data_IF_229261024951
#
_entry.id   IF_229261024951
#
_cell.length_a   1.000
_cell.length_b   1.000
_cell.length_c   1.000
_cell.angle_alpha   90.00
_cell.angle_beta   90.00
_cell.angle_gamma   90.00
#
_symmetry.space_group_name_H-M   'P 1'
#
loop_
_entity.id
_entity.type
_entity.pdbx_description
1 polymer ?
#
# COMPACT_ATOMS: atom_id res chain seq x y z
N UNK A 1 -15.15 -6.25 8.09
CA UNK A 1 -14.64 -6.91 6.37
C UNK A 1 -13.36 -6.17 6.29
N UNK A 2 -12.34 -6.92 6.22
CA UNK A 2 -10.84 -6.97 5.41
C UNK A 2 -10.79 -7.55 4.36
N UNK A 3 -10.52 -7.04 2.99
CA UNK A 3 -10.55 -7.60 1.29
C UNK A 3 -8.83 -7.33 1.14
N UNK A 4 -7.87 -8.33 0.72
CA UNK A 4 -6.83 -7.73 -0.10
C UNK A 4 -6.67 -8.13 -1.55
N UNK A 5 -7.35 -7.00 -2.53
CA UNK A 5 -7.92 -7.06 -3.84
C UNK A 5 -6.64 -8.07 -4.30
N UNK A 6 -4.84 -7.63 -3.91
CA UNK A 6 -4.08 -7.79 -4.74
C UNK A 6 -3.91 -9.73 -4.81
N UNK A 7 -4.57 -10.22 -3.96
CA UNK A 7 -4.91 -11.39 -3.82
C UNK A 7 -3.51 -12.11 -3.15
N UNK A 8 -2.13 -11.45 -3.06
CA UNK A 8 -0.91 -12.03 -2.74
C UNK A 8 -0.31 -10.32 -2.51
N UNK A 9 1.17 -10.30 -1.11
CA UNK A 9 1.93 -9.62 -1.40
C UNK A 9 2.94 -9.26 -2.07
N UNK A 10 2.88 -7.93 -2.94
CA UNK A 10 3.91 -8.15 -3.92
C UNK A 10 5.37 -8.53 -3.28
N UNK A 11 6.06 -9.16 -3.69
CA UNK A 11 7.47 -9.56 -3.51
C UNK A 11 8.30 -9.85 -4.79
N UNK A 12 9.06 -9.13 -5.03
CA UNK A 12 9.90 -9.06 -6.26
C UNK A 12 10.97 -10.01 -5.79
N UNK A 13 10.99 -10.35 -4.77
CA UNK A 13 12.73 -11.74 -4.23
C UNK A 13 12.09 -12.82 -4.69
N UNK A 14 10.70 -13.67 -4.19
CA UNK A 14 10.28 -14.68 -3.97
C UNK A 14 9.08 -14.87 -5.20
N UNK A 15 8.06 -13.90 -5.50
CA UNK A 15 6.96 -14.01 -5.89
C UNK A 15 6.79 -13.41 -7.54
N UNK A 16 8.03 -13.30 -8.51
CA UNK A 16 8.38 -12.63 -9.68
C UNK A 16 6.90 -13.37 -10.23
N UNK A 17 6.37 -14.16 -10.19
CA UNK A 17 5.06 -14.65 -10.97
C UNK A 17 3.91 -13.67 -10.87
N UNK A 18 3.70 -13.71 -9.59
CA UNK A 18 2.74 -12.73 -9.06
C UNK A 18 2.58 -11.13 -9.74
N UNK A 19 3.93 -10.77 -9.79
CA UNK A 19 4.26 -9.62 -10.70
C UNK A 19 4.28 -9.55 -12.12
N UNK A 20 4.37 -10.60 -12.59
CA UNK A 20 4.00 -10.88 -14.25
C UNK A 20 2.95 -10.78 -14.61
N UNK A 21 1.85 -11.84 -13.71
CA UNK A 21 0.93 -12.02 -13.99
C UNK A 21 -0.28 -10.47 -13.69
N UNK A 22 0.09 -9.43 -12.82
CA UNK A 22 -0.11 -8.65 -12.75
C UNK A 22 0.07 -7.83 -13.73
N UNK A 23 1.11 -7.55 -14.83
CA UNK A 23 1.65 -6.88 -15.70
C UNK A 23 1.36 -7.49 -16.81
N UNK A 24 0.78 -9.10 -16.95
CA UNK A 24 -0.17 -9.17 -18.30
C UNK A 24 -1.39 -9.01 -18.10
N UNK A 25 -1.90 -8.70 -17.16
CA UNK A 25 -3.33 -8.13 -16.33
C UNK A 25 -3.63 -6.86 -16.80
N UNK A 26 -2.57 -5.91 -16.65
CA UNK A 26 -1.99 -4.22 -16.79
C UNK A 26 -2.41 -3.98 -18.51
N UNK A 27 -1.68 -4.95 -19.18
CA UNK A 27 -1.33 -4.94 -20.88
C UNK A 27 -2.77 -5.34 -21.26
N UNK A 28 -3.26 -6.56 -20.66
CA UNK A 28 -4.61 -6.73 -21.42
C UNK A 28 -5.54 -5.79 -21.06
N UNK A 29 -5.81 -5.54 -20.23
CA UNK A 29 -6.59 -3.92 -20.01
C UNK A 29 -6.46 -2.36 -20.52
N UNK A 30 -5.03 -2.63 -21.01
CA UNK A 30 -4.51 -1.29 -21.48
C UNK A 30 -4.58 -0.17 -20.28
N UNK A 31 -3.99 -1.23 -19.45
CA UNK A 31 -3.37 0.34 -17.80
C UNK A 31 -2.01 0.08 -18.08
N UNK A 32 -1.41 1.45 -17.24
CA UNK A 32 0.04 1.16 -17.26
C UNK A 32 0.46 0.79 -16.53
N UNK A 33 1.18 0.16 -16.56
CA UNK A 33 2.42 -0.97 -15.31
C UNK A 33 2.50 -0.26 -14.15
N UNK A 34 2.77 -0.85 -12.75
CA UNK A 34 2.64 -0.80 -11.54
C UNK A 34 4.04 -1.27 -11.29
N UNK A 35 4.51 -0.63 -10.17
CA UNK A 35 6.14 -1.00 -10.05
C UNK A 35 6.00 -1.88 -8.65
N UNK A 36 5.63 -1.04 -7.73
CA UNK A 36 5.58 -1.35 -5.99
C UNK A 36 4.57 -1.98 -5.46
N UNK A 37 3.15 -2.23 -6.44
CA UNK A 37 1.95 -2.57 -5.99
C UNK A 37 1.33 -3.60 -6.91
N UNK A 38 0.81 -4.65 -6.83
CA UNK A 38 0.18 -5.76 -8.08
C UNK A 38 -1.03 -5.12 -7.97
N UNK A 39 -1.87 -5.13 -9.39
CA UNK A 39 -3.18 -4.57 -9.89
C UNK A 39 -4.24 -5.60 -9.01
N UNK A 40 -5.25 -5.04 -8.40
CA UNK A 40 -6.07 -5.58 -7.66
C UNK A 40 -7.23 -6.08 -8.49
N UNK A 41 -7.66 -7.22 -7.99
CA UNK A 41 -8.65 -7.61 -8.35
C UNK A 41 -10.11 -7.42 -8.06
N UNK A 42 -10.66 -6.39 -8.68
CA UNK A 42 -11.99 -6.06 -8.33
C UNK A 42 -13.32 -6.44 -7.72
N UNK A 43 -13.46 -7.91 -8.49
CA UNK A 43 -14.41 -8.70 -8.06
C UNK A 43 -15.19 -8.53 -6.29
N UNK A 44 -13.84 -9.04 -5.78
CA UNK A 44 -14.42 -8.96 -4.22
C UNK A 44 -14.96 -7.64 -3.62
N UNK A 45 -13.85 -6.90 -4.14
CA UNK A 45 -14.43 -5.10 -3.68
C UNK A 45 -15.97 -4.98 -4.25
N UNK A 46 -15.71 -4.82 -5.24
CA UNK A 46 -17.16 -4.94 -6.00
C UNK A 46 -18.56 -5.50 -5.49
N UNK A 47 -18.29 -6.85 -4.85
CA UNK A 47 -19.25 -7.38 -4.69
C UNK A 47 -19.60 -6.72 -3.08
N UNK A 48 -18.47 -6.82 -2.06
CA UNK A 48 -18.81 -6.24 -1.22
C UNK A 48 -19.58 -4.24 -0.93
N UNK A 49 -18.65 -3.86 -1.55
CA UNK A 49 -19.51 -2.57 -1.64
C UNK A 49 -20.87 -2.78 -1.97
N UNK A 50 -21.32 -3.11 -2.91
CA UNK A 50 -22.41 -3.45 -3.30
C UNK A 50 -23.42 -4.08 -2.18
N UNK A 51 -23.75 -5.27 -1.95
CA UNK A 51 -23.76 -5.42 -0.80
C UNK A 51 -23.95 -4.90 0.53
N UNK A 52 -23.01 -3.61 0.86
CA UNK A 52 -23.05 -3.25 2.34
C UNK A 52 -23.15 -2.19 2.15
N UNK A 53 -23.29 -1.50 1.10
CA UNK A 53 -23.62 0.35 0.96
C UNK A 53 -24.51 1.03 1.55
N UNK A 54 -25.59 0.20 1.82
CA UNK A 54 -26.52 0.78 2.98
C UNK A 54 -26.28 0.46 4.52
N UNK A 55 -25.20 -0.07 4.94
CA UNK A 55 -24.74 -0.49 5.86
C UNK A 55 -23.66 0.16 6.11
N UNK A 56 -22.33 0.74 5.22
CA UNK A 56 -21.35 0.86 5.68
C UNK A 56 -21.12 2.41 5.15
N UNK A 57 -20.37 2.70 6.45
CA UNK A 57 -19.83 4.03 6.80
C UNK A 57 -18.79 4.52 6.30
N UNK A 58 -18.32 3.78 6.02
CA UNK A 58 -16.90 4.53 5.19
C UNK A 58 -15.74 2.78 4.99
N UNK A 59 -14.67 2.99 3.69
CA UNK A 59 -13.71 2.40 3.25
C UNK A 59 -12.76 2.61 3.60
N UNK A 60 -11.72 2.07 4.42
CA UNK A 60 -10.82 2.65 4.91
C UNK A 60 -9.60 1.46 3.91
N UNK A 61 -8.77 2.85 3.11
CA UNK A 61 -7.84 2.50 2.42
C UNK A 61 -6.53 2.19 3.17
N UNK A 62 -5.78 1.55 3.55
CA UNK A 62 -4.50 1.16 4.65
C UNK A 62 -3.45 0.28 3.59
N UNK A 63 -2.33 1.64 3.89
CA UNK A 63 -0.77 1.00 2.74
C UNK A 63 0.19 1.08 3.92
N UNK A 64 0.79 -0.06 3.92
CA UNK A 64 2.14 -0.51 4.78
C UNK A 64 2.98 -0.44 4.48
N UNK A 65 4.01 0.15 4.55
CA UNK A 65 5.48 0.62 4.65
C UNK A 65 6.84 -0.20 5.53
N UNK A 66 7.36 -0.78 4.65
CA UNK A 66 8.48 -1.35 5.56
C UNK A 66 10.11 -0.52 5.57
N UNK A 67 10.28 0.23 6.26
CA UNK A 67 11.74 0.66 6.24
C UNK A 67 12.62 -0.62 6.38
N UNK A 68 13.81 -0.14 5.30
CA UNK A 68 15.19 -1.36 4.88
C UNK A 68 14.77 -2.73 4.81
N UNK A 69 13.34 -2.30 3.76
CA UNK A 69 12.90 -3.23 2.45
C UNK A 69 14.06 -2.65 0.93
N UNK A 70 14.54 -2.02 0.77
CA UNK A 70 15.23 -1.40 0.04
C UNK A 70 16.92 -1.50 -0.41
N UNK A 71 17.34 -2.26 -1.04
CA UNK A 71 18.96 -2.30 -1.28
C UNK A 71 19.28 -1.97 -2.41
N UNK A 72 20.34 -0.82 -1.18
CA UNK A 72 20.82 0.32 -2.00
C UNK A 72 21.91 -0.12 -3.46
N UNK A 73 22.43 -0.95 -3.14
CA UNK A 73 23.70 -1.44 -3.71
C UNK A 73 22.73 -2.21 -5.28
N UNK A 74 21.87 -3.04 -4.84
CA UNK A 74 21.15 -3.13 -6.02
C UNK A 74 20.02 -2.59 -6.31
N UNK A 75 19.84 -1.50 -5.94
CA UNK A 75 19.00 -0.49 -6.47
C UNK A 75 17.16 -1.31 -6.60
N UNK A 76 17.22 -2.39 -5.93
CA UNK A 76 15.67 -2.97 -5.26
C UNK A 76 15.25 -3.26 -4.63
N UNK A 77 13.76 -3.20 -4.46
CA UNK A 77 12.88 -3.32 -3.37
C UNK A 77 13.79 -4.80 -2.92
N UNK A 78 13.34 -5.42 -1.33
CA UNK A 78 13.12 -6.43 -0.98
C UNK A 78 12.19 -6.89 -0.48
N UNK A 79 12.22 -8.71 -0.35
CA UNK A 79 10.88 -8.60 0.36
C UNK A 79 10.36 -8.03 1.63
N UNK A 80 8.90 -7.91 2.02
CA UNK A 80 8.30 -7.16 3.25
C UNK A 80 8.64 -8.27 4.26
N UNK A 81 9.06 -7.98 5.46
CA UNK A 81 9.38 -8.78 6.59
C UNK A 81 8.11 -9.89 6.84
N UNK A 82 8.34 -10.64 7.49
CA UNK A 82 7.40 -11.62 7.97
C UNK A 82 6.76 -11.18 9.57
N UNK A 83 6.09 -11.70 9.85
CA UNK A 83 5.35 -10.92 11.29
C UNK A 83 6.46 -11.90 12.47
N UNK A 84 6.84 -12.61 12.09
CA UNK A 84 8.01 -13.12 12.94
C UNK A 84 9.18 -12.31 12.81
N UNK A 85 9.92 -11.78 11.63
CA UNK A 85 10.72 -10.82 11.66
C UNK A 85 10.71 -9.77 12.66
N UNK A 86 9.35 -8.92 11.79
CA UNK A 86 8.91 -8.23 12.26
C UNK A 86 9.09 -8.08 13.95
N UNK A 87 8.02 -8.97 14.58
CA UNK A 87 8.38 -9.17 15.80
C UNK A 87 9.60 -9.60 17.30
N UNK A 88 10.34 -10.09 15.99
CA UNK A 88 11.93 -10.23 16.95
C UNK A 88 12.50 -9.12 16.53
N UNK A 89 12.25 -7.77 16.00
CA UNK A 89 12.73 -6.55 16.01
C UNK A 89 14.01 -6.50 14.94
N UNK A 90 13.78 -7.10 13.81
CA UNK A 90 15.28 -6.54 13.00
C UNK A 90 14.04 -6.01 12.14
N UNK A 91 12.71 -5.68 12.11
CA UNK A 91 12.45 -3.98 11.36
C UNK A 91 11.91 -3.23 12.38
N UNK A 92 12.65 -1.99 12.38
CA UNK A 92 12.70 -0.91 13.35
C UNK A 92 11.98 0.24 12.78
N UNK A 93 11.09 -0.03 12.04
CA UNK A 93 10.19 1.50 11.53
C UNK A 93 9.45 0.86 10.32
N UNK A 94 8.17 0.86 11.35
CA UNK A 94 7.03 1.00 10.03
C UNK A 94 6.07 2.51 9.74
N UNK A 95 5.88 2.37 8.67
CA UNK A 95 4.86 3.72 7.91
C UNK A 95 3.71 3.21 7.59
N UNK A 96 2.64 4.10 7.84
CA UNK A 96 1.32 3.21 7.48
C UNK A 96 0.56 4.56 7.09
N UNK A 97 -0.08 4.59 5.82
CA UNK A 97 -0.99 5.59 5.50
C UNK A 97 -2.29 4.88 5.56
N UNK A 98 -3.22 5.97 6.10
CA UNK A 98 -4.84 5.20 5.68
C UNK A 98 -5.21 6.16 5.61
N UNK A 99 -6.13 6.18 4.78
CA UNK A 99 -7.23 7.10 4.11
C UNK A 99 -8.71 6.67 4.12
N UNK A 100 -9.64 7.55 4.86
CA UNK A 100 -10.62 6.95 5.19
C UNK A 100 -11.99 7.62 3.91
N UNK A 101 -12.23 6.90 3.26
CA UNK A 101 -13.69 7.02 2.57
C UNK A 101 -15.34 7.26 2.61
N UNK A 102 -15.91 8.11 2.98
CA UNK A 102 -17.54 7.84 3.18
C UNK A 102 -17.98 6.93 2.23
N UNK A 103 -18.68 5.91 2.39
CA UNK A 103 -19.68 5.32 0.57
C UNK A 103 -20.07 6.33 0.06
N UNK A 104 -20.49 7.87 0.11
CA UNK A 104 -21.06 8.55 -0.93
C UNK A 104 -19.84 8.98 -1.49
N UNK A 105 -18.74 9.17 -0.73
CA UNK A 105 -17.31 9.60 -2.07
C UNK A 105 -16.61 8.55 -3.02
N UNK A 106 -17.38 7.41 -2.73
CA UNK A 106 -17.22 6.19 -3.98
C UNK A 106 -17.82 5.90 -4.94
N UNK A 107 -17.67 6.06 -5.90
CA UNK A 107 -18.35 5.93 -7.23
C UNK A 107 -18.95 4.27 -7.26
N UNK A 108 -20.27 4.24 -6.87
CA UNK A 108 -21.28 2.84 -6.87
C UNK A 108 -22.01 2.50 -7.11
N UNK A 109 -22.22 3.10 -8.64
CA UNK A 109 -23.88 2.52 -9.10
C UNK A 109 -23.12 1.76 -10.11
N UNK A 110 -22.00 1.47 -11.18
CA UNK A 110 -22.08 0.46 -11.72
C UNK A 110 -20.60 -0.45 -10.97
N UNK A 111 -20.42 -1.07 -11.57
CA UNK A 111 -19.34 -2.04 -11.52
C UNK A 111 -17.82 -1.39 -11.56
N UNK A 112 -17.71 -1.27 -13.35
CA UNK A 112 -16.86 -0.58 -13.84
C UNK A 112 -16.45 0.37 -12.75
N UNK A 113 -16.97 1.80 -12.34
CA UNK A 113 -17.23 2.80 -11.32
C UNK A 113 -15.89 1.98 -10.29
N UNK A 114 -16.98 1.10 -9.93
CA UNK A 114 -15.85 0.79 -8.53
C UNK A 114 -14.39 0.32 -8.71
N UNK A 115 -14.48 -0.31 -9.78
CA UNK A 115 -13.16 -0.97 -10.36
C UNK A 115 -12.07 -0.06 -10.47
N UNK A 116 -12.62 0.98 -11.43
CA UNK A 116 -12.09 2.11 -11.30
C UNK A 116 -11.30 2.78 -10.58
N UNK A 117 -12.32 3.50 -9.83
CA UNK A 117 -11.53 3.73 -7.96
C UNK A 117 -11.08 3.03 -7.44
N UNK A 118 -10.97 1.47 -7.84
CA UNK A 118 -9.83 1.13 -6.97
C UNK A 118 -8.79 1.12 -8.03
N UNK A 119 -8.67 1.21 -8.99
CA UNK A 119 -7.27 1.25 -9.84
C UNK A 119 -6.63 2.59 -9.99
N UNK A 120 -7.47 3.52 -9.40
CA UNK A 120 -6.80 4.93 -9.23
C UNK A 120 -5.97 4.96 -7.72
N UNK A 121 -7.09 4.20 -6.93
CA UNK A 121 -6.61 3.80 -5.33
C UNK A 121 -5.11 3.54 -5.60
N UNK A 122 -4.99 2.54 -6.26
CA UNK A 122 -3.42 1.52 -6.30
C UNK A 122 -2.27 2.61 -7.11
N UNK A 123 -2.85 3.43 -8.24
CA UNK A 123 -1.77 3.91 -8.99
C UNK A 123 -1.39 4.59 -8.04
N UNK A 124 -2.03 5.46 -6.84
CA UNK A 124 -1.79 6.34 -6.15
C UNK A 124 -0.84 5.71 -5.18
N UNK A 125 -1.26 4.49 -4.60
CA UNK A 125 -0.69 3.94 -3.68
C UNK A 125 1.16 3.44 -4.30
N UNK A 126 0.96 3.12 -4.96
CA UNK A 126 2.72 2.96 -6.48
C UNK A 126 3.33 3.97 -6.37
N UNK A 127 2.73 5.23 -6.27
CA UNK A 127 3.53 6.96 -6.52
C UNK A 127 3.69 6.66 -5.11
N UNK A 128 3.03 6.35 -3.99
CA UNK A 128 3.14 6.52 -2.42
C UNK A 128 4.80 5.85 -2.41
N UNK A 129 4.50 4.97 -2.31
CA UNK A 129 5.67 3.56 -2.46
C UNK A 129 6.59 4.16 -2.86
N UNK A 130 6.84 4.60 -4.37
CA UNK A 130 7.98 4.92 -5.19
C UNK A 130 8.26 6.04 -4.05
N UNK A 131 7.86 7.21 -4.06
CA UNK A 131 8.60 8.16 -4.14
C UNK A 131 9.22 7.72 -2.18
N UNK A 132 8.33 7.26 -1.09
CA UNK A 132 8.71 6.85 -0.12
C UNK A 132 10.08 5.48 -0.09
N UNK A 133 10.52 4.70 -1.18
CA UNK A 133 11.21 4.02 -1.09
C UNK A 133 12.56 5.08 -2.04
N UNK A 134 12.36 5.95 -2.83
CA UNK A 134 13.02 6.67 -3.80
C UNK A 134 13.91 7.71 -2.36
N UNK A 135 12.99 8.27 -1.51
CA UNK A 135 13.34 8.92 -0.09
C UNK A 135 14.51 8.58 0.51
N UNK A 136 14.19 6.94 0.31
CA UNK A 136 15.33 5.68 1.21
C UNK A 136 16.70 5.71 0.44
N UNK A 137 16.24 5.81 -0.51
CA UNK A 137 17.89 5.71 -1.30
C UNK A 137 18.73 7.20 -1.24
N UNK A 138 17.87 8.04 -0.85
CA UNK A 138 18.36 9.51 -0.87
C UNK A 138 19.28 9.93 0.44
N UNK A 139 18.39 9.55 1.54
CA UNK A 139 18.80 9.72 3.26
C UNK A 139 19.43 8.70 3.78
N UNK A 140 20.76 8.76 3.85
CA UNK A 140 21.40 8.44 5.18
C UNK A 140 21.15 9.53 5.81
N UNK A 141 20.61 10.33 7.06
CA UNK A 141 20.60 10.91 8.10
C UNK A 141 19.20 11.65 7.80
N UNK A 142 18.43 11.95 9.37
CA UNK A 142 17.32 12.82 9.40
C UNK A 142 15.74 12.24 8.92
N UNK A 143 15.46 11.79 10.55
CA UNK A 143 13.90 11.42 10.14
C UNK A 143 12.68 12.58 10.10
N UNK A 144 11.84 12.04 9.01
CA UNK A 144 10.36 12.62 8.46
C UNK A 144 9.05 12.39 9.29
N UNK A 145 8.64 13.10 9.91
CA UNK A 145 7.12 13.05 10.48
C UNK A 145 5.78 13.25 9.22
N UNK A 146 5.15 12.54 9.01
CA UNK A 146 4.15 12.34 7.84
C UNK A 146 3.19 12.99 8.48
N UNK A 147 2.76 14.44 8.05
CA UNK A 147 1.21 14.93 7.95
C UNK A 147 0.13 14.84 7.42
N UNK A 148 -0.70 13.84 7.81
CA UNK A 148 -1.83 13.76 7.27
C UNK A 148 -2.71 15.13 6.72
N UNK A 149 -3.16 15.01 5.89
CA UNK A 149 -3.93 16.39 5.38
C UNK A 149 -5.38 15.63 5.29
N UNK A 150 -6.02 16.67 6.06
CA UNK A 150 -7.52 16.62 6.85
C UNK A 150 -8.03 15.57 7.23
N UNK A 151 -8.28 15.93 8.73
CA UNK A 151 -9.75 15.39 10.24
C UNK A 151 -9.93 13.67 10.52
N UNK A 152 -8.94 13.53 10.23
CA UNK A 152 -9.47 12.84 12.12
C UNK A 152 -8.16 11.97 12.04
N UNK A 153 -7.30 11.85 13.78
CA UNK A 153 -6.50 11.21 14.46
C UNK A 153 -4.95 12.10 14.09
N UNK A 154 -4.63 12.76 15.11
CA UNK A 154 -3.12 12.66 15.02
C UNK A 154 -2.18 11.08 15.64
N UNK A 155 -1.61 10.72 14.83
CA UNK A 155 -0.72 9.73 15.28
C UNK A 155 0.92 10.08 15.22
N UNK A 156 0.52 10.42 16.36
CA UNK A 156 2.63 10.94 16.79
C UNK A 156 3.28 9.92 17.24
N UNK A 157 4.27 9.56 16.19
CA UNK A 157 5.22 8.37 16.75
C UNK A 157 6.69 9.27 16.91
N UNK A 158 6.30 9.06 18.88
CA UNK A 158 7.61 9.21 19.41
C UNK A 158 8.53 8.49 19.05
N UNK A 159 9.74 8.67 18.51
CA UNK A 159 10.96 7.93 18.32
C UNK A 159 11.92 7.51 20.14
N UNK A 160 12.69 6.77 20.14
CA UNK A 160 13.17 6.81 21.40
C UNK A 160 14.19 6.83 20.75
N UNK A 161 14.81 8.01 21.32
CA UNK A 161 16.89 8.26 21.06
C UNK A 161 17.08 7.64 21.53
N UNK A 162 18.25 6.96 20.56
CA UNK A 162 19.47 6.21 20.88
C UNK A 162 19.95 6.41 21.84
N UNK A 163 20.61 5.62 23.17
CA UNK A 163 21.17 5.73 24.15
C UNK A 163 22.55 4.02 23.33
N UNK A 164 23.51 4.67 22.89
CA UNK A 164 24.75 4.25 22.58
C UNK A 164 25.69 3.91 23.95
N UNK A 165 25.86 2.21 23.44
CA UNK A 165 27.05 1.69 24.16
C UNK A 165 27.98 1.05 23.03
#
# INVERSE_FOLDING_TARGET
LVIFPEGTRYNPVNNKDAIERSRTFAQQKDLSPLDYVLYPRSGATVSAIKALKDKLDAVYDVTIMYNQTYDNDRQIRLAAPSMSEYLSGQTNELHIDIRRFRINEIPNETNEEISNWLYQRYYLKDKLLKEFYEFQKTKQTDSIIFKSDKDDIPFEIELPLRETI
#
